data_IF_107099370219
#
_entry.id   IF_107099370219
#
_cell.length_a   1.000
_cell.length_b   1.000
_cell.length_c   1.000
_cell.angle_alpha   90.00
_cell.angle_beta   90.00
_cell.angle_gamma   90.00
#
_symmetry.space_group_name_H-M   'P 1'
#
loop_
_entity.id
_entity.type
_entity.pdbx_description
1 polymer ?
#
# COMPACT_ATOMS: atom_id res chain seq x y z
N UNK A 1 43.43 -36.03 -20.31
CA UNK A 1 43.60 -37.39 -20.45
C UNK A 1 43.29 -38.04 -18.87
N UNK A 2 42.70 -39.09 -19.01
CA UNK A 2 42.11 -39.74 -18.35
C UNK A 2 40.44 -39.63 -17.73
N UNK A 3 39.81 -39.98 -17.78
CA UNK A 3 39.39 -41.43 -18.25
C UNK A 3 37.41 -41.82 -17.68
N UNK A 4 36.78 -41.68 -18.44
CA UNK A 4 35.34 -42.46 -18.03
C UNK A 4 35.02 -44.07 -17.66
N UNK A 5 34.67 -43.55 -16.73
CA UNK A 5 33.95 -45.34 -16.26
C UNK A 5 32.25 -45.19 -15.78
N UNK A 6 31.20 -45.62 -16.52
CA UNK A 6 30.39 -46.07 -16.60
C UNK A 6 30.23 -47.38 -15.89
N UNK A 7 29.21 -47.30 -14.27
CA UNK A 7 28.60 -48.10 -14.40
C UNK A 7 26.99 -48.66 -14.26
N UNK A 8 26.15 -49.95 -14.53
CA UNK A 8 25.53 -49.95 -15.32
C UNK A 8 23.82 -50.27 -14.11
N UNK A 9 22.75 -49.82 -14.49
CA UNK A 9 21.40 -49.95 -13.70
C UNK A 9 21.61 -51.52 -13.40
N UNK A 10 20.81 -51.79 -12.31
CA UNK A 10 20.46 -52.80 -11.94
C UNK A 10 18.69 -52.69 -11.65
N UNK A 11 18.12 -53.67 -12.35
CA UNK A 11 16.72 -53.21 -12.45
C UNK A 11 16.12 -54.43 -11.57
N UNK A 12 16.00 -54.06 -10.06
CA UNK A 12 15.02 -55.04 -9.26
C UNK A 12 13.79 -55.24 -9.58
N UNK A 13 13.04 -56.28 -10.33
CA UNK A 13 11.75 -56.57 -10.14
C UNK A 13 11.13 -57.30 -9.13
N UNK A 14 10.86 -56.59 -8.10
CA UNK A 14 9.94 -57.60 -6.60
C UNK A 14 8.66 -57.40 -7.25
N UNK A 15 8.38 -58.92 -7.62
CA UNK A 15 6.61 -59.13 -7.70
C UNK A 15 6.58 -59.83 -6.39
N UNK A 16 5.12 -59.02 -5.94
CA UNK A 16 4.58 -58.96 -4.76
C UNK A 16 3.04 -59.60 -5.15
N UNK A 17 3.51 -61.33 -4.60
CA UNK A 17 1.93 -61.75 -4.74
C UNK A 17 0.94 -61.33 -3.60
N UNK A 18 0.05 -61.09 -4.27
CA UNK A 18 -1.44 -60.59 -3.70
C UNK A 18 -2.07 -61.48 -2.82
N UNK A 19 -1.59 -62.27 -1.59
CA UNK A 19 -2.84 -62.82 -1.30
C UNK A 19 -3.84 -61.70 0.15
N UNK A 20 -5.18 -61.91 -0.86
CA UNK A 20 -6.12 -61.03 -0.52
C UNK A 20 -6.74 -61.41 0.88
N UNK A 21 -6.85 -60.41 1.67
CA UNK A 21 -7.85 -59.94 2.88
C UNK A 21 -8.33 -59.06 2.82
N UNK A 22 -10.02 -59.66 2.46
CA UNK A 22 -11.13 -58.90 2.25
C UNK A 22 -11.69 -57.96 3.89
N UNK A 23 -11.05 -56.83 3.80
CA UNK A 23 -11.23 -55.59 4.81
C UNK A 23 -12.00 -54.47 4.03
N UNK A 24 -13.48 -54.25 4.57
CA UNK A 24 -14.32 -53.14 3.77
C UNK A 24 -13.34 -51.84 4.45
N UNK A 25 -13.08 -51.42 3.49
CA UNK A 25 -12.60 -49.64 3.74
C UNK A 25 -13.50 -49.06 3.54
N UNK A 26 -13.65 -48.07 4.76
CA UNK A 26 -14.98 -47.35 4.66
C UNK A 26 -14.09 -46.04 3.52
N UNK A 27 -15.33 -45.28 2.89
CA UNK A 27 -15.07 -44.26 2.33
C UNK A 27 -14.01 -43.09 2.71
N UNK A 28 -13.30 -43.10 2.54
CA UNK A 28 -12.74 -41.40 2.98
C UNK A 28 -13.38 -40.56 2.79
N UNK A 29 -13.89 -39.87 4.14
CA UNK A 29 -14.76 -38.79 3.95
C UNK A 29 -14.27 -37.81 2.98
N UNK A 30 -14.98 -37.29 2.05
CA UNK A 30 -15.17 -36.28 1.00
C UNK A 30 -14.57 -35.19 1.38
N UNK A 31 -13.41 -34.18 1.12
CA UNK A 31 -13.32 -33.42 1.51
C UNK A 31 -14.53 -32.35 1.44
N UNK A 32 -14.72 -31.58 2.63
CA UNK A 32 -16.04 -30.57 2.74
C UNK A 32 -15.92 -29.61 1.22
N UNK A 33 -16.94 -30.31 1.06
CA UNK A 33 -17.02 -28.99 -0.24
C UNK A 33 -17.25 -27.83 0.06
N UNK A 34 -15.80 -26.94 -0.30
CA UNK A 34 -15.76 -25.52 0.23
C UNK A 34 -17.10 -24.47 -0.90
N UNK A 35 -17.74 -24.32 0.03
CA UNK A 35 -19.20 -23.40 -0.35
C UNK A 35 -18.41 -22.32 -1.51
N UNK A 36 -19.46 -22.31 -2.20
CA UNK A 36 -19.41 -21.88 -3.64
C UNK A 36 -19.16 -20.12 -3.56
N UNK A 37 -18.54 -19.51 -3.75
CA UNK A 37 -18.67 -18.20 -3.97
C UNK A 37 -19.48 -17.47 -4.01
N UNK A 38 -20.51 -16.70 -3.42
CA UNK A 38 -21.09 -15.70 -3.56
C UNK A 38 -20.68 -14.85 -4.78
N UNK A 39 -21.15 -14.60 -5.48
CA UNK A 39 -20.32 -13.19 -6.20
C UNK A 39 -21.07 -11.72 -5.38
N UNK A 40 -20.55 -10.44 -5.16
CA UNK A 40 -20.81 -9.68 -4.73
C UNK A 40 -22.06 -8.86 -5.40
N UNK A 41 -22.79 -8.69 -4.81
CA UNK A 41 -24.20 -7.83 -5.65
C UNK A 41 -24.01 -6.42 -5.85
N UNK A 42 -23.14 -6.00 -5.45
CA UNK A 42 -21.91 -4.28 -5.30
C UNK A 42 -20.92 -4.73 -6.13
N UNK A 43 -20.79 -3.66 -7.22
CA UNK A 43 -19.45 -3.74 -8.02
C UNK A 43 -18.52 -2.81 -7.05
N UNK A 44 -16.93 -3.72 -6.97
CA UNK A 44 -16.04 -3.55 -6.74
C UNK A 44 -15.04 -2.67 -7.79
N UNK A 45 -14.54 -1.74 -7.43
CA UNK A 45 -13.50 -1.32 -8.87
C UNK A 45 -11.93 -1.25 -8.11
N UNK A 46 -11.02 -1.46 -8.82
CA UNK A 46 -9.85 -0.93 -8.69
C UNK A 46 -8.98 -0.39 -9.83
N UNK A 47 -8.60 0.34 -9.79
CA UNK A 47 -7.38 1.97 -10.27
C UNK A 47 -6.09 1.31 -10.30
N UNK A 48 -5.31 1.33 -11.86
CA UNK A 48 -4.12 0.86 -11.45
C UNK A 48 -3.24 1.75 -12.16
N UNK A 49 -2.65 2.65 -11.33
CA UNK A 49 -1.75 3.72 -12.53
C UNK A 49 -0.42 3.66 -12.73
N UNK A 50 -0.53 3.93 -14.35
CA UNK A 50 0.59 3.56 -15.16
C UNK A 50 0.87 4.20 -15.79
N UNK A 51 1.97 5.24 -15.02
CA UNK A 51 2.61 6.38 -16.35
C UNK A 51 1.49 7.38 -15.98
N UNK A 52 1.33 7.38 -17.68
CA UNK A 52 0.32 9.00 -18.01
C UNK A 52 -1.17 8.82 -18.13
N UNK A 53 -1.55 7.00 -17.38
CA UNK A 53 -3.06 6.55 -17.21
C UNK A 53 -3.21 6.42 -15.80
N UNK A 54 -4.47 6.05 -15.88
CA UNK A 54 -5.69 5.08 -14.84
C UNK A 54 -6.18 3.83 -15.60
N UNK A 55 -5.86 2.77 -15.26
CA UNK A 55 -6.16 1.83 -15.61
C UNK A 55 -7.62 1.62 -15.03
N UNK A 56 -8.27 0.87 -15.51
CA UNK A 56 -9.50 0.94 -14.68
C UNK A 56 -10.52 -0.64 -14.79
N UNK A 57 -10.41 -1.31 -13.57
CA UNK A 57 -11.08 -2.39 -13.77
C UNK A 57 -12.67 -2.64 -12.69
N UNK A 58 -12.99 -2.94 -13.16
CA UNK A 58 -14.23 -4.04 -12.11
C UNK A 58 -13.35 -5.36 -11.32
N UNK A 59 -13.74 -5.68 -10.19
CA UNK A 59 -13.02 -6.87 -9.14
C UNK A 59 -13.67 -7.89 -8.59
N UNK A 60 -13.76 -9.03 -9.54
CA UNK A 60 -14.33 -10.44 -9.40
C UNK A 60 -13.94 -10.77 -7.49
N UNK A 61 -15.19 -10.11 -6.73
CA UNK A 61 -15.45 -10.62 -5.69
C UNK A 61 -15.13 -11.95 -4.71
N UNK A 62 -14.88 -13.29 -6.34
CA UNK A 62 -15.04 -14.40 -5.59
C UNK A 62 -13.04 -14.78 -5.80
N UNK A 63 -12.62 -14.00 -7.07
CA UNK A 63 -11.25 -14.62 -7.40
C UNK A 63 -10.16 -13.35 -6.94
N UNK A 64 -10.73 -12.24 -7.14
CA UNK A 64 -9.82 -10.92 -6.82
C UNK A 64 -9.36 -10.58 -8.08
N UNK A 65 -9.18 -11.00 -8.93
CA UNK A 65 -9.45 -10.73 -10.60
C UNK A 65 -9.68 -9.84 -10.78
N UNK A 66 -9.18 -8.76 -11.53
CA UNK A 66 -9.28 -7.24 -12.78
C UNK A 66 -9.65 -7.86 -14.03
N UNK A 67 -11.36 -7.10 -14.14
CA UNK A 67 -11.69 -6.90 -15.70
C UNK A 67 -11.79 -5.76 -16.23
N UNK A 68 -11.03 -5.32 -17.34
CA UNK A 68 -11.03 -4.23 -17.68
C UNK A 68 -12.37 -3.71 -18.09
N UNK A 69 -12.36 -2.33 -17.83
CA UNK A 69 -14.01 -1.55 -18.06
C UNK A 69 -13.99 -1.13 -19.79
N UNK A 70 -14.64 -0.57 -19.43
CA UNK A 70 -15.16 0.21 -21.26
C UNK A 70 -15.43 1.67 -20.87
N UNK A 71 -14.22 2.93 -21.35
CA UNK A 71 -13.21 2.23 -21.84
C UNK A 71 -11.97 1.69 -20.65
N UNK A 72 -10.57 1.09 -21.23
CA UNK A 72 -10.18 0.47 -20.00
C UNK A 72 -9.16 1.46 -19.31
N UNK A 73 -9.24 2.73 -19.81
CA UNK A 73 -7.89 3.65 -19.33
C UNK A 73 -8.32 5.17 -19.51
N UNK A 74 -8.11 5.84 -18.45
CA UNK A 74 -8.11 7.86 -18.46
C UNK A 74 -7.38 8.21 -18.13
N UNK A 75 -6.45 9.46 -19.34
CA UNK A 75 -5.24 10.17 -19.14
C UNK A 75 -5.01 11.01 -18.19
N UNK A 76 -3.88 10.96 -17.04
CA UNK A 76 -3.95 11.83 -15.92
C UNK A 76 -3.56 13.19 -16.74
N UNK A 77 -3.54 13.67 -18.02
CA UNK A 77 -3.96 14.86 -18.14
C UNK A 77 -2.17 15.59 -18.96
N UNK A 78 -1.29 14.47 -18.08
CA UNK A 78 -0.22 14.83 -18.05
C UNK A 78 0.77 14.01 -19.12
N UNK A 79 1.47 14.53 -20.16
CA UNK A 79 1.91 14.37 -21.00
C UNK A 79 3.70 14.53 -20.86
N UNK A 80 4.76 14.03 -20.07
CA UNK A 80 6.06 14.62 -19.94
C UNK A 80 6.67 12.75 -19.75
N UNK A 81 7.72 12.42 -20.78
CA UNK A 81 8.38 11.87 -20.78
C UNK A 81 10.06 10.94 -19.94
N UNK A 82 9.32 11.42 -18.91
CA UNK A 82 11.11 10.48 -18.17
C UNK A 82 10.32 9.82 -16.64
N UNK A 83 11.16 8.55 -16.89
CA UNK A 83 10.92 7.42 -15.98
C UNK A 83 10.55 7.98 -14.26
N UNK A 84 9.76 9.02 -13.92
CA UNK A 84 9.76 9.17 -12.40
C UNK A 84 8.47 8.73 -11.66
N UNK A 85 8.98 7.39 -11.07
CA UNK A 85 7.66 6.50 -10.87
C UNK A 85 7.35 6.90 -9.20
N UNK A 86 6.74 7.99 -9.14
CA UNK A 86 6.59 8.36 -8.21
C UNK A 86 5.01 8.95 -8.05
N UNK A 87 3.70 8.84 -9.07
CA UNK A 87 3.13 8.86 -9.10
C UNK A 87 1.80 8.33 -8.07
N UNK A 88 1.47 9.09 -7.19
CA UNK A 88 0.10 7.99 -6.03
C UNK A 88 -1.06 8.53 -6.76
N UNK A 89 -1.76 7.57 -6.29
CA UNK A 89 -3.83 7.66 -6.78
C UNK A 89 -4.41 7.95 -5.44
N UNK A 90 -5.28 8.08 -4.99
CA UNK A 90 -6.15 8.00 -3.72
C UNK A 90 -7.81 8.02 -4.05
N UNK A 91 -8.95 7.33 -3.79
CA UNK A 91 -9.89 7.43 -4.16
C UNK A 91 -11.00 7.20 -2.63
N UNK A 92 -11.84 8.51 -3.05
CA UNK A 92 -12.91 8.86 -1.68
C UNK A 92 -13.31 7.75 -1.08
N UNK A 93 -13.22 8.12 0.28
CA UNK A 93 -14.24 6.47 0.76
C UNK A 93 -15.56 6.01 0.40
N UNK A 94 -15.75 6.65 -0.23
CA UNK A 94 -17.52 6.77 -0.60
C UNK A 94 -17.55 5.95 -1.97
N UNK A 95 -16.01 6.22 -2.76
CA UNK A 95 -16.15 5.34 -4.34
C UNK A 95 -16.62 6.19 -5.10
N UNK A 96 -16.96 7.96 -5.07
CA UNK A 96 -17.44 8.80 -5.39
C UNK A 96 -16.32 9.46 -6.69
N UNK A 97 -15.17 9.61 -6.30
CA UNK A 97 -14.16 10.62 -6.93
C UNK A 97 -12.87 9.90 -6.57
N UNK A 98 -11.74 10.33 -7.04
CA UNK A 98 -10.61 9.98 -7.61
C UNK A 98 -9.38 11.13 -7.62
N UNK A 99 -8.16 10.94 -7.07
CA UNK A 99 -7.59 11.91 -7.26
C UNK A 99 -5.86 11.64 -7.14
N UNK A 100 -5.45 11.76 -8.39
CA UNK A 100 -3.81 11.53 -8.82
C UNK A 100 -2.68 12.42 -8.93
N UNK A 101 -1.90 12.73 -8.26
CA UNK A 101 -0.58 13.27 -7.45
C UNK A 101 0.16 13.35 -8.92
N UNK A 102 0.30 14.45 -9.89
CA UNK A 102 1.10 14.59 -11.49
C UNK A 102 2.52 14.98 -10.51
N UNK A 103 3.39 14.09 -11.03
CA UNK A 103 5.06 14.49 -10.62
C UNK A 103 5.16 15.28 -11.77
N UNK A 104 5.92 16.85 -11.61
CA UNK A 104 6.86 17.62 -12.99
C UNK A 104 8.16 17.62 -12.40
N UNK A 105 8.55 17.04 -13.15
CA UNK A 105 10.54 17.27 -12.78
C UNK A 105 10.38 18.76 -13.27
N UNK A 106 11.14 19.91 -12.50
CA UNK A 106 11.90 20.74 -12.55
C UNK A 106 11.56 22.04 -14.06
N UNK A 107 11.04 21.59 -14.97
CA UNK A 107 11.37 22.22 -16.33
C UNK A 107 9.93 22.89 -17.16
N UNK A 108 8.92 22.53 -16.43
CA UNK A 108 8.00 23.13 -17.72
C UNK A 108 6.83 23.40 -16.75
N UNK A 109 6.45 23.65 -15.47
CA UNK A 109 4.95 24.32 -14.78
C UNK A 109 4.99 23.91 -13.49
N UNK A 110 3.82 24.48 -12.96
CA UNK A 110 3.65 23.87 -11.53
C UNK A 110 3.14 22.33 -11.43
N UNK A 111 3.18 21.35 -10.71
CA UNK A 111 2.58 20.19 -10.19
C UNK A 111 1.38 20.37 -9.76
N UNK A 112 0.48 19.41 -10.24
CA UNK A 112 -1.06 19.20 -10.26
C UNK A 112 -1.20 17.81 -10.00
N UNK A 113 -2.79 18.23 -8.88
CA UNK A 113 -3.90 17.05 -9.03
C UNK A 113 -4.80 16.75 -10.05
N UNK A 114 -4.78 15.74 -10.52
CA UNK A 114 -6.08 15.55 -11.40
C UNK A 114 -7.15 14.73 -10.76
N UNK A 115 -8.02 15.25 -11.11
CA UNK A 115 -9.44 15.39 -10.57
C UNK A 115 -10.44 14.00 -11.40
N UNK A 116 -11.01 13.64 -10.74
CA UNK A 116 -12.26 12.43 -11.52
C UNK A 116 -13.34 12.46 -10.46
N UNK A 117 -14.37 12.08 -11.33
CA UNK A 117 -15.84 11.53 -11.09
C UNK A 117 -15.53 10.37 -11.06
N UNK A 118 -16.33 9.04 -10.73
CA UNK A 118 -16.29 7.78 -10.58
C UNK A 118 -17.78 7.13 -10.97
N UNK A 119 -18.06 6.58 -12.33
CA UNK A 119 -19.58 6.22 -12.01
C UNK A 119 -19.60 4.98 -11.43
N UNK A 120 -20.24 5.01 -10.21
CA UNK A 120 -20.89 3.75 -8.87
C UNK A 120 -20.77 2.60 -9.70
N UNK A 121 -21.48 2.50 -11.26
CA UNK A 121 -22.05 1.07 -11.72
C UNK A 121 -20.35 0.56 -12.36
N UNK A 122 -20.24 1.57 -12.99
CA UNK A 122 -19.23 1.26 -13.95
C UNK A 122 -17.44 1.28 -13.89
N UNK A 123 -17.55 2.18 -13.03
CA UNK A 123 -15.97 2.15 -12.22
C UNK A 123 -14.96 2.87 -12.83
N UNK A 124 -16.15 3.63 -14.01
CA UNK A 124 -15.21 4.41 -15.40
C UNK A 124 -15.33 5.85 -14.72
N UNK A 125 -13.81 6.51 -14.60
CA UNK A 125 -13.40 7.83 -14.02
C UNK A 125 -13.40 8.77 -15.48
N UNK A 126 -14.26 9.83 -14.88
CA UNK A 126 -13.96 10.95 -15.74
C UNK A 126 -13.88 12.11 -15.22
N UNK A 127 -13.04 13.32 -16.27
CA UNK A 127 -12.36 14.03 -15.32
C UNK A 127 -13.25 15.27 -14.69
N UNK A 128 -13.10 15.78 -13.92
CA UNK A 128 -13.65 16.87 -13.63
C UNK A 128 -13.78 18.31 -14.26
N UNK A 129 -14.55 19.45 -14.24
CA UNK A 129 -14.33 20.65 -14.64
C UNK A 129 -14.34 21.70 -13.29
N UNK A 130 -13.04 22.07 -13.21
CA UNK A 130 -11.82 22.03 -13.71
C UNK A 130 -11.46 20.52 -13.81
N UNK A 131 -9.99 19.80 -14.78
CA UNK A 131 -9.86 18.16 -14.30
C UNK A 131 -8.43 18.72 -13.62
N UNK A 132 -7.91 19.60 -13.25
CA UNK A 132 -6.63 19.75 -12.35
C UNK A 132 -6.91 20.86 -11.61
N UNK A 133 -5.92 20.60 -10.43
CA UNK A 133 -5.55 21.62 -9.84
C UNK A 133 -4.19 21.97 -9.13
N UNK A 134 -3.74 23.12 -8.82
CA UNK A 134 -2.23 23.07 -8.45
C UNK A 134 -1.84 22.67 -7.23
N UNK A 135 -0.84 22.08 -7.33
CA UNK A 135 -0.29 21.78 -6.03
C UNK A 135 1.01 22.24 -5.84
N UNK A 136 2.00 21.86 -4.54
CA UNK A 136 3.50 22.11 -4.56
C UNK A 136 4.21 21.53 -5.44
N UNK A 137 5.68 21.65 -5.63
CA UNK A 137 6.62 21.15 -6.18
C UNK A 137 6.99 19.47 -5.61
N UNK A 138 6.87 18.86 -7.00
CA UNK A 138 7.31 17.42 -6.67
C UNK A 138 6.60 16.60 -5.58
N UNK A 139 4.88 16.78 -5.52
CA UNK A 139 3.95 15.80 -4.77
C UNK A 139 4.25 14.05 -4.83
N UNK A 140 5.09 14.08 -4.04
CA UNK A 140 5.28 12.21 -3.95
C UNK A 140 4.38 11.80 -3.49
N UNK A 141 3.73 12.31 -2.56
CA UNK A 141 2.50 11.36 -1.92
C UNK A 141 1.30 12.03 -1.90
N UNK A 142 -0.09 11.43 -2.02
CA UNK A 142 -1.22 12.30 -1.61
C UNK A 142 -2.03 11.15 -0.97
N UNK A 143 -2.92 11.96 -0.31
CA UNK A 143 -3.92 10.98 1.01
C UNK A 143 -5.16 11.97 0.88
N UNK A 144 -6.79 11.22 1.61
CA UNK A 144 -7.77 11.87 1.63
C UNK A 144 -7.97 11.37 3.28
N UNK A 145 -8.89 12.36 3.66
CA UNK A 145 -9.17 11.88 5.18
C UNK A 145 -10.44 11.00 4.91
N UNK A 146 -10.64 9.89 5.83
CA UNK A 146 -11.72 8.88 5.88
C UNK A 146 -13.30 9.30 5.70
N UNK A 147 -13.38 10.49 5.86
CA UNK A 147 -14.61 11.34 5.45
C UNK A 147 -15.07 11.65 3.93
N UNK A 148 -13.84 11.61 3.55
CA UNK A 148 -13.83 12.16 1.93
C UNK A 148 -14.06 13.92 1.84
N UNK A 149 -13.65 14.78 3.16
CA UNK A 149 -13.80 15.95 3.06
C UNK A 149 -12.47 16.73 2.70
N UNK A 150 -11.42 16.28 3.21
CA UNK A 150 -10.03 16.75 2.38
C UNK A 150 -9.07 16.01 1.57
N UNK A 151 -7.99 16.42 1.35
CA UNK A 151 -7.07 15.89 0.69
C UNK A 151 -5.76 16.76 0.72
N UNK A 152 -4.60 16.11 0.92
CA UNK A 152 -3.29 16.24 1.09
C UNK A 152 -2.28 15.83 0.50
N UNK A 153 -1.31 16.83 -0.14
CA UNK A 153 -0.45 16.46 -1.00
C UNK A 153 1.24 16.32 -0.17
N UNK A 154 2.10 15.34 0.05
CA UNK A 154 3.63 15.93 0.23
C UNK A 154 4.76 16.51 -0.80
N UNK A 155 4.87 17.50 -1.03
CA UNK A 155 5.57 18.27 -2.43
C UNK A 155 7.19 17.91 -1.95
N UNK A 156 7.90 17.66 -1.78
CA UNK A 156 9.05 17.13 -1.81
C UNK A 156 9.98 18.26 -1.89
N UNK A 157 9.91 18.66 -3.15
CA UNK A 157 10.88 19.73 -3.52
C UNK A 157 10.43 20.97 -3.14
N UNK A 158 9.11 21.75 -2.08
CA UNK A 158 8.71 22.56 -1.57
C UNK A 158 9.50 22.54 0.27
N UNK A 159 9.13 21.51 0.43
CA UNK A 159 9.07 21.31 1.76
C UNK A 159 8.15 21.63 2.35
N UNK A 160 7.18 21.02 1.58
CA UNK A 160 5.55 21.30 2.70
C UNK A 160 4.39 20.06 2.33
N UNK A 161 3.24 20.59 3.27
CA UNK A 161 1.68 19.74 2.99
C UNK A 161 0.68 20.56 2.23
N UNK A 162 0.66 20.47 1.28
CA UNK A 162 -0.53 20.90 0.38
C UNK A 162 -1.91 20.23 0.89
N UNK A 163 -2.63 21.75 1.09
CA UNK A 163 -4.27 20.75 1.96
C UNK A 163 -5.78 21.69 0.68
N UNK A 164 -6.30 20.68 0.71
CA UNK A 164 -7.68 20.75 -0.01
C UNK A 164 -8.97 20.40 0.56
N UNK A 165 -9.73 21.24 0.24
CA UNK A 165 -11.49 20.80 0.47
C UNK A 165 -11.69 20.23 -0.58
N UNK A 166 -12.51 18.85 -0.51
CA UNK A 166 -13.30 18.33 -1.81
C UNK A 166 -14.71 18.85 -1.54
N UNK A 167 -15.39 19.26 -2.80
CA UNK A 167 -16.73 20.03 -2.86
C UNK A 167 -17.56 18.62 -3.41
N UNK A 168 -18.56 18.06 -1.96
CA UNK A 168 -18.78 16.79 -1.73
C UNK A 168 -19.67 16.50 -3.12
N UNK A 169 -20.23 17.78 -4.19
CA UNK A 169 -21.05 17.07 -4.88
C UNK A 169 -20.32 16.92 -6.56
N UNK A 170 -19.24 17.42 -6.61
CA UNK A 170 -18.23 18.27 -7.91
C UNK A 170 -17.09 16.89 -7.88
N UNK A 171 -16.58 16.61 -6.98
CA UNK A 171 -15.31 16.23 -6.47
C UNK A 171 -14.40 17.22 -6.83
N UNK A 172 -14.05 17.98 -7.22
CA UNK A 172 -13.29 19.19 -7.01
C UNK A 172 -12.62 19.53 -5.83
N UNK A 173 -11.42 20.02 -5.86
CA UNK A 173 -10.76 20.29 -5.15
C UNK A 173 -10.89 22.11 -4.76
N UNK A 174 -10.21 22.12 -3.71
CA UNK A 174 -10.31 23.95 -3.50
C UNK A 174 -8.84 23.64 -2.35
N UNK A 175 -7.98 24.87 -2.61
CA UNK A 175 -7.11 25.09 -1.43
C UNK A 175 -7.70 25.35 -0.61
N UNK A 176 -7.12 25.49 0.70
CA UNK A 176 -7.45 25.89 1.91
C UNK A 176 -6.61 27.45 2.24
N UNK A 177 -6.79 27.99 2.93
CA UNK A 177 -5.86 29.02 3.16
C UNK A 177 -5.59 29.26 4.76
N UNK A 178 -4.38 29.27 5.26
CA UNK A 178 -3.19 28.53 4.07
C UNK A 178 -3.49 27.61 2.88
N UNK A 179 -3.34 27.95 1.90
CA UNK A 179 -2.82 26.63 1.03
C UNK A 179 -2.23 25.72 1.42
N UNK A 180 -0.95 25.35 1.83
CA UNK A 180 0.31 24.76 2.54
C UNK A 180 0.66 24.68 4.12
N UNK A 181 1.07 23.97 4.55
CA UNK A 181 1.84 24.31 5.85
C UNK A 181 3.31 23.03 5.89
N UNK A 182 4.22 24.21 6.30
CA UNK A 182 5.68 23.77 5.94
C UNK A 182 6.18 22.13 6.86
N UNK A 183 6.48 21.59 6.51
CA UNK A 183 7.23 20.07 6.95
C UNK A 183 8.68 20.63 7.66
N UNK A 184 9.39 21.92 7.80
CA UNK A 184 10.21 22.39 8.22
C UNK A 184 10.22 22.66 9.28
N UNK A 185 10.92 22.02 10.34
CA UNK A 185 11.03 22.55 11.78
C UNK A 185 12.01 23.68 12.24
N UNK A 186 11.80 24.65 13.24
CA UNK A 186 12.69 25.86 13.20
C UNK A 186 14.14 25.56 13.40
N UNK A 187 15.30 26.02 12.58
CA UNK A 187 16.69 25.51 11.88
C UNK A 187 16.75 24.46 11.57
N UNK A 188 15.90 24.22 10.60
CA UNK A 188 16.30 22.90 9.41
C UNK A 188 16.55 23.61 8.36
N UNK A 189 17.21 23.37 7.10
CA UNK A 189 17.55 23.91 5.96
C UNK A 189 16.29 23.15 4.86
N UNK A 190 16.48 22.06 4.73
CA UNK A 190 15.68 21.13 4.10
C UNK A 190 14.75 20.02 4.52
N UNK A 191 13.37 20.03 4.47
CA UNK A 191 12.87 18.37 4.50
C UNK A 191 12.14 18.15 3.28
N UNK A 192 12.07 17.10 3.28
CA UNK A 192 11.58 16.27 1.86
C UNK A 192 10.53 15.19 2.48
N UNK A 193 9.43 16.01 2.22
CA UNK A 193 8.21 15.32 2.47
C UNK A 193 8.26 13.90 1.64
N UNK A 194 7.64 12.58 1.69
CA UNK A 194 8.03 12.16 0.50
C UNK A 194 6.35 10.97 0.70
N UNK A 195 5.82 10.66 1.68
CA UNK A 195 5.09 9.85 1.80
C UNK A 195 4.11 10.72 3.06
N UNK A 196 2.52 10.09 2.87
CA UNK A 196 1.70 10.81 3.62
C UNK A 196 0.86 9.80 4.13
N UNK A 197 0.30 9.78 5.09
CA UNK A 197 -1.10 9.39 5.64
C UNK A 197 -2.62 9.85 6.15
N UNK A 198 -3.51 9.80 6.57
CA UNK A 198 -4.19 10.06 7.35
C UNK A 198 -4.55 9.28 8.71
N UNK A 199 -4.99 9.67 9.68
CA UNK A 199 -4.75 8.35 9.99
C UNK A 199 -6.69 8.18 10.20
N UNK A 200 -7.16 6.72 10.61
CA UNK A 200 -8.35 6.24 10.58
C UNK A 200 -9.42 6.92 11.04
N UNK A 201 -9.21 7.96 12.10
CA UNK A 201 -10.58 8.77 12.78
C UNK A 201 -10.29 9.70 12.03
N UNK A 202 -9.19 10.32 11.02
CA UNK A 202 -9.34 11.48 9.95
C UNK A 202 -9.12 12.87 11.52
N UNK A 203 -8.29 12.27 12.27
CA UNK A 203 -7.95 13.35 12.81
C UNK A 203 -6.06 14.23 12.84
N UNK A 204 -5.65 13.13 12.22
CA UNK A 204 -4.20 13.72 12.34
C UNK A 204 -3.57 12.81 10.79
N UNK A 205 -2.49 13.55 10.79
CA UNK A 205 -1.78 13.75 9.43
C UNK A 205 -0.26 13.32 9.80
N UNK A 206 0.35 12.24 9.22
CA UNK A 206 1.36 11.42 9.43
C UNK A 206 2.29 11.83 7.99
N UNK A 207 3.53 12.01 7.59
CA UNK A 207 4.33 12.28 6.75
C UNK A 207 5.34 12.17 7.00
N UNK A 208 6.50 10.99 6.28
CA UNK A 208 8.08 10.44 6.06
C UNK A 208 8.25 11.78 5.62
N UNK A 209 9.13 12.28 5.74
CA UNK A 209 10.66 12.78 5.61
C UNK A 209 11.90 12.65 6.24
N UNK A 210 12.83 13.03 4.84
CA UNK A 210 14.32 13.10 5.00
C UNK A 210 14.88 14.55 5.57
N UNK A 211 14.72 14.67 6.51
CA UNK A 211 15.06 16.34 7.36
C UNK A 211 16.88 16.68 6.88
N UNK A 212 17.39 17.87 7.32
CA UNK A 212 18.63 18.01 7.14
C UNK A 212 19.51 17.38 8.38
N UNK A 213 18.42 16.93 9.72
CA UNK A 213 18.76 16.73 11.10
C UNK A 213 18.79 14.88 11.23
N UNK A 214 18.51 14.46 10.17
CA UNK A 214 17.60 13.27 10.21
C UNK A 214 16.76 12.65 9.47
N UNK A 215 16.04 11.67 9.47
CA UNK A 215 15.11 10.76 8.83
C UNK A 215 14.01 10.82 10.21
N UNK A 216 12.58 11.32 9.77
CA UNK A 216 11.83 11.87 10.47
C UNK A 216 10.36 11.58 9.96
N UNK A 217 9.37 11.15 11.20
CA UNK A 217 7.72 11.54 10.42
C UNK A 217 7.38 12.69 11.31
N UNK A 218 6.79 13.59 10.46
CA UNK A 218 6.35 15.47 10.65
C UNK A 218 4.78 14.57 11.26
N UNK A 219 4.04 15.09 12.14
CA UNK A 219 2.71 15.20 12.84
C UNK A 219 2.14 16.45 12.80
N UNK A 220 0.39 15.92 12.07
CA UNK A 220 0.22 17.13 12.88
C UNK A 220 -1.75 16.71 12.81
N UNK A 221 -2.02 17.56 13.24
CA UNK A 221 -3.61 17.57 14.03
C UNK A 221 -4.54 18.55 12.77
N UNK A 222 -5.72 17.47 12.42
CA UNK A 222 -6.52 18.36 11.48
C UNK A 222 -7.41 18.94 12.13
N UNK A 223 -8.07 20.20 11.54
CA UNK A 223 -9.04 20.91 12.16
C UNK A 223 -10.02 20.36 11.34
N UNK A 224 -11.14 19.99 12.20
CA UNK A 224 -11.80 19.17 11.56
C UNK A 224 -13.25 19.81 10.39
N UNK A 225 -13.20 21.13 10.59
CA UNK A 225 -14.31 22.01 10.01
C UNK A 225 -13.17 22.68 8.35
N UNK A 226 -12.12 22.86 8.91
CA UNK A 226 -11.09 23.69 7.30
C UNK A 226 -10.47 22.65 7.18
N UNK A 227 -9.98 21.58 7.85
CA UNK A 227 -8.99 20.72 6.89
C UNK A 227 -7.73 21.48 7.27
N UNK A 228 -7.39 22.49 7.87
CA UNK A 228 -6.17 22.87 8.27
C UNK A 228 -5.18 22.38 9.04
N UNK A 229 -4.01 22.09 8.74
CA UNK A 229 -2.86 21.06 9.15
C UNK A 229 -2.15 22.24 9.99
N UNK A 230 -2.10 21.50 11.75
CA UNK A 230 -1.69 22.41 12.70
C UNK A 230 -0.26 21.28 12.95
N UNK A 231 0.69 21.43 13.13
CA UNK A 231 2.00 20.97 14.03
C UNK A 231 1.88 20.22 15.47
N UNK A 232 2.05 18.96 16.02
CA UNK A 232 1.91 18.79 17.10
C UNK A 232 3.29 19.30 17.77
N UNK A 233 3.06 18.74 19.19
CA UNK A 233 4.25 18.77 19.86
C UNK A 233 4.56 18.02 20.78
N UNK A 234 5.59 17.30 20.39
CA UNK A 234 6.59 17.36 19.32
C UNK A 234 6.24 17.39 18.03
N UNK A 235 6.66 17.90 17.13
CA UNK A 235 5.99 18.31 15.82
C UNK A 235 7.04 17.19 14.97
N UNK A 236 7.62 16.47 15.35
CA UNK A 236 8.05 15.46 14.63
C UNK A 236 8.82 14.20 15.46
N UNK A 237 8.87 13.01 15.02
CA UNK A 237 9.69 12.00 15.31
C UNK A 237 10.87 11.04 14.88
N UNK A 238 11.76 10.59 15.29
CA UNK A 238 13.07 10.55 14.56
C UNK A 238 12.23 8.81 14.25
N UNK A 239 13.18 8.15 13.10
CA UNK A 239 12.76 6.73 12.65
C UNK A 239 14.14 6.52 12.55
N UNK A 240 14.52 5.10 12.49
CA UNK A 240 15.67 4.35 12.73
C UNK A 240 16.04 4.38 11.15
N UNK A 241 15.93 4.42 10.55
CA UNK A 241 16.26 5.01 8.70
C UNK A 241 15.76 6.11 8.29
N UNK A 242 15.85 5.71 6.71
CA UNK A 242 15.26 6.58 5.51
C UNK A 242 13.88 6.20 5.63
N UNK A 243 12.80 7.22 6.43
CA UNK A 243 11.53 6.68 5.97
C UNK A 243 11.22 6.55 4.98
N UNK A 244 10.38 5.51 4.05
CA UNK A 244 9.52 5.03 3.11
C UNK A 244 8.21 5.69 2.87
N UNK A 245 7.72 4.82 3.96
CA UNK A 245 6.16 5.15 4.21
C UNK A 245 5.65 5.25 5.54
N UNK A 246 4.83 5.35 5.83
CA UNK A 246 4.21 5.92 7.43
C UNK A 246 2.65 5.22 6.87
N UNK A 247 2.22 3.94 8.35
CA UNK A 247 0.96 3.66 7.71
C UNK A 247 0.45 3.42 9.35
N UNK A 248 -0.91 3.96 9.63
CA UNK A 248 -1.74 4.10 10.98
C UNK A 248 -2.37 2.72 11.05
N UNK A 249 -2.37 1.83 11.57
CA UNK A 249 -2.89 0.48 11.82
C UNK A 249 -4.63 1.13 12.05
N UNK A 250 -5.51 0.74 11.27
CA UNK A 250 -7.23 0.33 11.40
C UNK A 250 -7.76 0.91 12.66
N UNK A 251 -7.25 0.95 13.58
CA UNK A 251 -7.31 0.98 15.50
C UNK A 251 -6.97 2.00 15.76
N UNK A 252 -6.20 2.80 15.02
CA UNK A 252 -5.62 4.14 15.51
C UNK A 252 -4.97 4.13 16.14
N UNK A 253 -4.31 3.34 16.73
CA UNK A 253 -3.23 2.80 18.35
C UNK A 253 -2.13 2.69 17.94
N UNK A 254 -1.76 2.20 16.56
CA UNK A 254 -0.64 2.14 16.72
C UNK A 254 -0.20 2.17 14.65
N UNK A 255 1.49 2.96 14.54
CA UNK A 255 1.63 3.29 13.65
C UNK A 255 3.09 2.65 13.11
N UNK A 256 3.21 2.48 12.12
CA UNK A 256 4.50 1.94 11.11
C UNK A 256 4.99 2.41 10.46
N UNK A 257 6.31 2.74 10.23
CA UNK A 257 7.20 3.09 9.37
C UNK A 257 7.87 2.08 8.61
N UNK A 258 7.77 2.07 7.08
CA UNK A 258 9.19 1.25 6.60
C UNK A 258 10.44 1.80 6.00
N UNK A 259 11.47 1.64 6.31
CA UNK A 259 12.45 2.53 6.33
C UNK A 259 13.17 1.99 5.20
N UNK A 260 13.73 2.53 4.07
CA UNK A 260 14.37 1.70 3.33
C UNK A 260 15.65 2.28 3.17
N UNK A 261 16.33 1.83 2.83
CA UNK A 261 18.01 1.79 2.77
C UNK A 261 18.65 2.14 1.53
N UNK A 262 19.55 3.11 1.09
CA UNK A 262 19.96 3.35 0.10
C UNK A 262 21.32 3.64 0.29
N UNK A 263 22.06 2.91 -0.24
CA UNK A 263 24.03 2.83 -0.45
C UNK A 263 24.66 1.99 0.66
N UNK A 264 23.78 0.49 0.57
CA UNK A 264 24.47 -0.90 0.82
C UNK A 264 25.01 -0.60 2.69
N UNK A 265 24.85 0.03 3.35
CA UNK A 265 25.01 -0.10 4.58
C UNK A 265 23.68 -0.80 5.28
N UNK A 266 23.75 -1.64 6.02
CA UNK A 266 23.08 -3.11 6.47
C UNK A 266 22.65 -2.28 7.79
N UNK A 267 21.50 -1.69 7.96
CA UNK A 267 20.72 -1.24 9.01
C UNK A 267 19.73 -2.20 9.13
N UNK A 268 20.09 -2.54 10.78
CA UNK A 268 19.24 -4.09 10.92
C UNK A 268 17.88 -3.61 11.05
N UNK A 269 17.37 -2.17 10.91
CA UNK A 269 16.03 -2.26 11.35
C UNK A 269 15.08 -1.72 10.37
N UNK A 270 13.97 -2.52 9.99
CA UNK A 270 13.20 -2.36 7.88
C UNK A 270 12.07 -1.29 8.72
N UNK A 271 11.34 -1.73 10.09
CA UNK A 271 10.63 -0.96 10.42
C UNK A 271 10.62 -0.67 11.89
N UNK A 272 10.16 1.11 11.98
CA UNK A 272 10.22 1.57 13.28
C UNK A 272 8.47 1.52 13.43
N UNK A 273 8.94 1.23 14.71
CA UNK A 273 7.31 0.69 15.45
C UNK A 273 6.79 1.85 16.27
N UNK A 274 5.60 2.34 15.95
CA UNK A 274 4.45 3.50 17.38
C UNK A 274 3.60 3.32 18.11
N UNK A 275 3.54 3.73 19.02
CA UNK A 275 2.20 4.03 19.84
C UNK A 275 1.85 5.14 19.31
N UNK A 276 0.25 5.66 19.34
CA UNK A 276 -0.70 6.48 19.08
C UNK A 276 -1.01 7.15 20.15
N UNK A 277 -0.48 8.93 20.48
CA UNK A 277 -1.46 9.10 21.31
C UNK A 277 -2.79 9.37 20.89
N UNK A 278 -4.10 9.16 21.22
CA UNK A 278 -5.35 9.40 20.33
C UNK A 278 -5.84 11.03 20.61
N UNK A 279 -5.74 11.14 21.68
CA UNK A 279 -5.99 12.86 22.16
C UNK A 279 -4.97 14.09 21.30
N UNK A 280 -4.15 13.70 21.05
CA UNK A 280 -2.39 14.69 20.47
C UNK A 280 -2.25 14.14 19.23
N UNK A 281 -1.97 13.10 18.76
CA UNK A 281 -1.49 12.35 17.62
C UNK A 281 -0.50 12.02 17.83
N UNK A 282 0.50 12.31 19.07
CA UNK A 282 1.93 11.81 18.74
C UNK A 282 1.90 10.57 19.17
N UNK A 283 2.84 10.70 18.22
CA UNK A 283 3.56 8.91 18.03
C UNK A 283 4.84 8.90 18.83
N UNK A 284 4.63 7.60 19.74
CA UNK A 284 5.82 7.28 20.53
C UNK A 284 6.00 5.83 20.41
N UNK A 285 7.81 5.75 20.14
CA UNK A 285 8.30 4.40 19.63
C UNK A 285 8.36 3.60 20.43
N UNK A 286 7.45 2.57 20.07
CA UNK A 286 7.37 1.15 21.33
C UNK A 286 8.21 0.60 21.40
N UNK A 287 9.29 0.07 20.27
CA UNK A 287 10.72 -0.57 20.77
C UNK A 287 11.65 -0.04 20.41
N UNK A 288 12.73 0.26 21.33
CA UNK A 288 14.41 0.64 21.25
C UNK A 288 14.81 -0.34 20.22
N UNK A 289 14.37 -1.05 19.16
CA UNK A 289 14.84 -1.87 18.49
C UNK A 289 14.03 -2.02 17.17
N UNK A 290 13.98 -1.98 16.09
CA UNK A 290 12.90 -1.76 15.05
C UNK A 290 12.94 -3.44 14.65
N UNK A 291 11.48 -3.87 13.46
CA UNK A 291 11.97 -5.19 13.16
C UNK A 291 12.22 -5.36 11.98
N UNK A 292 13.61 -6.19 11.98
CA UNK A 292 14.11 -6.47 10.45
C UNK A 292 13.11 -7.36 9.19
N UNK A 293 13.09 -6.84 8.31
CA UNK A 293 12.50 -7.86 7.36
C UNK A 293 13.11 -7.77 6.48
N UNK A 294 12.55 -8.30 4.81
CA UNK A 294 13.39 -8.23 3.73
C UNK A 294 14.31 -7.29 3.57
N UNK A 295 15.18 -7.34 1.70
CA UNK A 295 15.84 -6.26 1.71
C UNK A 295 15.32 -5.26 0.91
N UNK A 296 15.53 -4.18 1.28
CA UNK A 296 14.77 -2.56 0.66
C UNK A 296 13.43 -2.87 0.68
N UNK A 297 12.72 -2.77 1.97
CA UNK A 297 11.52 -2.89 2.19
C UNK A 297 11.07 -1.10 1.66
N UNK A 298 9.77 -1.36 0.91
CA UNK A 298 8.92 -0.31 0.17
C UNK A 298 7.67 -0.16 0.90
N UNK A 299 6.52 -1.19 1.10
CA UNK A 299 5.71 -1.17 1.38
C UNK A 299 5.22 -1.81 2.67
N UNK A 300 4.43 -1.10 3.74
CA UNK A 300 3.76 -2.09 5.02
C UNK A 300 2.09 -1.61 4.60
N UNK A 301 1.56 -2.55 5.17
CA UNK A 301 -0.32 -2.59 5.00
C UNK A 301 -0.55 -2.85 6.41
N UNK A 302 -1.66 -2.66 7.17
CA UNK A 302 -2.18 -3.33 8.35
C UNK A 302 -3.49 -3.87 7.83
N UNK A 303 -3.96 -4.98 8.02
CA UNK A 303 -5.06 -5.80 8.17
C UNK A 303 -6.29 -4.42 8.72
N UNK A 304 -7.67 -4.89 8.22
CA UNK A 304 -8.63 -4.07 8.59
C UNK A 304 -8.84 -4.26 10.38
N UNK A 305 -8.68 -5.42 10.59
CA UNK A 305 -8.43 -6.02 11.82
C UNK A 305 -7.84 -5.33 12.97
N UNK A 306 -6.53 -4.86 12.19
CA UNK A 306 -5.51 -4.62 13.06
C UNK A 306 -4.82 -5.57 13.80
N UNK A 307 -4.81 -7.25 13.35
CA UNK A 307 -4.19 -8.32 13.70
C UNK A 307 -3.40 -8.49 12.88
N UNK A 308 -2.61 -8.02 11.80
CA UNK A 308 -1.72 -8.45 11.03
C UNK A 308 -1.35 -7.51 10.15
N UNK A 309 0.60 -7.35 9.94
CA UNK A 309 1.02 -6.51 8.98
C UNK A 309 1.58 -7.64 8.06
N UNK A 310 2.03 -6.91 7.11
CA UNK A 310 2.32 -6.91 5.69
C UNK A 310 3.68 -6.23 5.36
N UNK A 311 5.09 -6.66 5.08
CA UNK A 311 6.12 -6.21 4.59
C UNK A 311 6.47 -5.90 3.43
N UNK A 312 6.34 -5.10 2.37
CA UNK A 312 6.93 -5.38 0.71
C UNK A 312 8.25 -5.39 0.75
N UNK A 313 8.68 -6.72 0.49
CA UNK A 313 10.38 -6.57 0.41
C UNK A 313 11.20 -6.42 -1.23
N UNK A 314 11.44 -5.43 -1.55
CA UNK A 314 11.98 -5.10 -3.10
C UNK A 314 12.65 -6.00 -3.92
N UNK A 315 13.74 -5.97 -2.87
CA UNK A 315 14.87 -6.78 -3.60
C UNK A 315 14.86 -8.50 -3.12
N UNK A 316 14.15 -8.75 -2.53
CA UNK A 316 14.04 -10.38 -2.29
C UNK A 316 12.37 -10.54 -3.08
N UNK A 317 12.07 -10.01 -3.53
CA UNK A 317 10.72 -10.40 -4.40
C UNK A 317 10.15 -11.00 -3.86
N UNK A 318 9.56 -10.53 -2.74
CA UNK A 318 8.86 -10.90 -1.23
C UNK A 318 7.56 -10.48 -0.71
N UNK A 319 6.54 -11.27 0.27
CA UNK A 319 6.14 -10.19 1.36
C UNK A 319 5.93 -10.90 2.78
N UNK A 320 6.95 -10.21 3.81
CA UNK A 320 7.09 -10.67 4.91
C UNK A 320 5.76 -10.79 5.51
N UNK A 321 5.38 -11.41 6.36
CA UNK A 321 3.50 -11.56 7.27
C UNK A 321 4.28 -11.15 8.58
N UNK A 322 3.57 -10.76 9.24
CA UNK A 322 3.37 -10.63 10.70
C UNK A 322 2.54 -10.42 11.46
N UNK A 323 2.34 -10.94 12.60
CA UNK A 323 1.14 -10.56 13.83
C UNK A 323 1.28 -9.30 14.22
N UNK A 324 0.26 -8.66 14.66
CA UNK A 324 0.31 -7.24 15.65
C UNK A 324 -0.04 -7.45 16.83
N UNK A 325 0.68 -7.39 17.82
CA UNK A 325 0.26 -7.51 19.43
C UNK A 325 -1.09 -6.64 19.79
N UNK A 326 -2.09 -6.70 20.10
CA UNK A 326 -3.05 -5.82 20.44
C UNK A 326 -3.26 -4.36 21.86
N UNK A 327 -1.83 -5.22 22.18
CA UNK A 327 -1.55 -4.49 23.51
C UNK A 327 -0.54 -3.33 23.63
N UNK A 328 0.10 -3.58 22.58
CA UNK A 328 1.68 -3.00 22.21
C UNK A 328 2.11 -2.53 21.12
N UNK A 329 1.30 -3.04 20.08
CA UNK A 329 1.71 -2.63 18.87
C UNK A 329 3.10 -3.63 18.12
N UNK A 330 3.32 -4.34 18.87
CA UNK A 330 4.44 -5.30 18.65
C UNK A 330 4.15 -6.13 17.23
N UNK A 331 5.16 -6.13 16.52
CA UNK A 331 4.95 -6.76 15.10
C UNK A 331 6.17 -7.96 15.20
N UNK A 332 5.31 -9.60 15.50
CA UNK A 332 6.32 -10.65 15.37
C UNK A 332 6.14 -11.21 14.14
N UNK A 333 6.99 -12.07 13.59
CA UNK A 333 6.99 -12.48 12.13
C UNK A 333 5.96 -13.77 12.38
N UNK A 334 5.42 -14.10 11.02
CA UNK A 334 3.99 -14.89 11.34
C UNK A 334 4.69 -16.24 10.35
N UNK A 335 5.73 -17.06 11.29
CA UNK A 335 6.27 -18.27 10.90
C UNK A 335 5.28 -19.06 11.26
N UNK A 336 5.49 -20.50 10.32
CA UNK A 336 4.97 -21.68 10.88
C UNK A 336 6.15 -22.51 10.61
N UNK A 337 5.71 -23.76 10.93
CA UNK A 337 6.54 -24.80 10.29
C UNK A 337 6.49 -25.35 9.19
N UNK A 338 5.65 -24.68 8.34
CA UNK A 338 5.29 -25.26 6.98
C UNK A 338 5.66 -23.95 6.20
N UNK A 339 5.99 -22.32 6.65
CA UNK A 339 6.57 -21.43 6.01
C UNK A 339 7.37 -20.96 7.36
N UNK A 340 9.13 -21.50 7.34
CA UNK A 340 9.79 -21.02 8.96
C UNK A 340 9.96 -19.58 8.28
N UNK A 341 10.07 -18.90 7.04
CA UNK A 341 10.58 -18.02 7.25
C UNK A 341 9.26 -16.80 7.25
N UNK A 342 8.05 -16.86 7.32
CA UNK A 342 6.87 -16.21 7.42
C UNK A 342 6.91 -15.16 6.08
N UNK A 343 7.27 -15.37 4.94
CA UNK A 343 7.35 -14.50 3.72
C UNK A 343 6.67 -15.71 2.68
N UNK A 344 6.16 -14.80 1.81
CA UNK A 344 5.68 -15.41 0.56
C UNK A 344 5.93 -14.53 -0.95
N UNK A 345 6.05 -15.70 -1.94
CA UNK A 345 6.81 -14.85 -3.28
C UNK A 345 5.89 -14.06 -3.53
N UNK A 346 6.91 -12.53 -4.76
CA UNK A 346 5.59 -12.07 -5.34
C UNK A 346 6.22 -12.09 -6.93
N UNK A 347 5.73 -11.63 -7.59
CA UNK A 347 6.50 -10.77 -8.95
C UNK A 347 7.46 -10.17 -8.82
N UNK A 348 8.54 -9.41 -9.76
CA UNK A 348 9.46 -8.96 -9.64
C UNK A 348 9.94 -7.27 -9.37
N UNK A 349 10.53 -7.47 -8.61
CA UNK A 349 10.37 -5.72 -7.75
C UNK A 349 9.29 -4.99 -7.32
N UNK A 350 8.57 -5.77 -6.08
CA UNK A 350 7.44 -5.00 -5.46
C UNK A 350 7.55 -3.69 -5.01
N UNK A 351 6.45 -3.60 -5.19
CA UNK A 351 6.59 -2.04 -4.52
C UNK A 351 5.84 -1.41 -4.00
N UNK A 352 4.24 -1.23 -3.93
CA UNK A 352 3.16 -1.27 -3.04
C UNK A 352 2.26 -2.54 -2.79
N UNK A 353 1.40 -2.07 -1.98
CA UNK A 353 0.70 -3.21 -1.02
C UNK A 353 -0.85 -2.32 -0.86
N UNK A 354 -1.96 -3.29 -1.57
CA UNK A 354 -3.13 -2.25 -0.75
C UNK A 354 -4.34 -3.79 -0.59
N UNK A 355 -5.09 -3.43 0.30
CA UNK A 355 -5.65 -3.95 0.75
C UNK A 355 -7.35 -3.64 -0.44
N UNK A 356 -8.22 -4.70 -0.52
CA UNK A 356 -9.63 -5.12 -0.97
C UNK A 356 -9.93 -4.37 0.12
N UNK A 357 -11.05 -3.61 0.05
CA UNK A 357 -12.00 -3.00 0.91
C UNK A 357 -12.76 -4.40 2.31
N UNK A 358 -12.88 -5.33 1.44
CA UNK A 358 -13.45 -6.46 2.05
C UNK A 358 -12.23 -7.32 2.87
N UNK A 359 -10.77 -6.56 2.55
CA UNK A 359 -10.12 -7.62 3.88
C UNK A 359 -9.83 -8.52 3.34
N UNK A 360 -10.08 -9.26 2.28
CA UNK A 360 -10.11 -10.53 1.50
C UNK A 360 -9.13 -10.78 0.80
N UNK A 361 -8.55 -9.96 -0.02
CA UNK A 361 -7.97 -9.65 -1.40
C UNK A 361 -6.38 -8.95 -1.05
N UNK A 362 -5.35 -9.32 -0.85
CA UNK A 362 -4.37 -8.38 -0.86
C UNK A 362 -3.45 -8.00 -2.26
N UNK A 363 -3.28 -7.38 -2.89
CA UNK A 363 -2.64 -6.77 -4.41
C UNK A 363 -1.15 -6.04 -4.08
N UNK A 364 -0.10 -6.60 -4.23
CA UNK A 364 0.88 -6.07 -4.67
C UNK A 364 1.37 -6.06 -6.03
N UNK A 365 1.63 -4.40 -6.31
CA UNK A 365 2.09 -3.94 -7.40
C UNK A 365 3.84 -4.17 -7.56
N UNK A 366 4.10 -4.81 -8.88
CA UNK A 366 5.26 -5.02 -8.85
C UNK A 366 6.13 -4.41 -10.23
N UNK A 367 7.56 -3.74 -10.26
CA UNK A 367 7.98 -2.98 -11.01
C UNK A 367 7.85 -3.42 -12.47
N UNK A 368 8.49 -4.98 -12.63
CA UNK A 368 8.36 -5.75 -13.71
C UNK A 368 7.60 -6.58 -13.94
N UNK A 369 6.26 -6.67 -13.84
CA UNK A 369 5.20 -7.79 -13.71
C UNK A 369 4.36 -7.16 -13.08
N UNK A 370 3.08 -8.28 -13.87
CA UNK A 370 1.65 -8.02 -13.40
C UNK A 370 1.41 -8.08 -11.72
N UNK A 371 0.55 -7.30 -11.32
CA UNK A 371 0.15 -7.25 -9.64
C UNK A 371 0.19 -8.64 -9.24
N UNK A 372 0.38 -9.03 -8.08
CA UNK A 372 0.36 -10.14 -7.65
C UNK A 372 -0.73 -10.34 -6.77
N UNK A 373 -1.97 -11.09 -6.67
CA UNK A 373 -2.93 -11.03 -5.40
C UNK A 373 -2.48 -12.21 -4.72
N UNK A 374 -3.11 -11.81 -3.60
CA UNK A 374 -2.98 -13.13 -2.50
C UNK A 374 -4.39 -12.41 -1.69
N UNK A 375 -5.03 -13.97 -1.25
CA UNK A 375 -5.96 -14.12 -0.19
C UNK A 375 -5.39 -14.12 1.12
N UNK A 376 -6.06 -13.74 1.89
CA UNK A 376 -5.60 -13.32 3.70
C UNK A 376 -6.43 -14.61 4.21
N UNK A 377 -6.00 -15.20 5.13
CA UNK A 377 -6.41 -16.23 5.90
C UNK A 377 -6.36 -16.27 7.28
N UNK A 378 -7.09 -16.74 7.65
CA UNK A 378 -7.28 -16.53 9.37
C UNK A 378 -6.43 -16.16 10.03
N UNK A 379 -5.22 -17.01 9.63
CA UNK A 379 -4.56 -17.15 10.60
C UNK A 379 -3.28 -15.57 10.31
N UNK A 380 -3.80 -15.04 9.23
CA UNK A 380 -2.45 -13.97 8.61
C UNK A 380 -1.64 -14.34 7.73
N UNK A 381 -1.68 -15.37 7.43
CA UNK A 381 -1.22 -16.20 6.27
C UNK A 381 -1.49 -15.70 5.23
N UNK A 382 -0.70 -15.55 3.83
CA UNK A 382 -1.64 -15.25 2.40
C UNK A 382 -1.25 -16.09 1.68
N UNK A 383 -1.98 -16.65 0.89
CA UNK A 383 -1.77 -17.46 -0.20
C UNK A 383 -2.38 -17.12 -1.46
N UNK A 384 -1.51 -17.35 -1.99
CA UNK A 384 -1.63 -17.24 -3.97
C UNK A 384 -2.95 -17.16 -4.67
N UNK A 385 -3.64 -16.36 -4.76
CA UNK A 385 -4.63 -16.35 -5.68
C UNK A 385 -4.56 -15.76 -7.54
N UNK A 386 -3.16 -15.80 -7.29
CA UNK A 386 -2.60 -15.55 -9.00
C UNK A 386 -2.11 -14.11 -9.55
N UNK A 387 -2.41 -13.57 -10.49
CA UNK A 387 -1.84 -12.27 -10.51
C UNK A 387 -3.00 -11.22 -11.38
N UNK A 388 -2.73 -10.27 -11.16
CA UNK A 388 -4.11 -9.19 -12.17
C UNK A 388 -4.14 -9.50 -13.87
N UNK A 389 -3.19 -9.79 -14.37
CA UNK A 389 -2.91 -10.07 -15.54
C UNK A 389 -2.87 -9.26 -16.21
N UNK A 390 -2.27 -7.46 -15.55
CA UNK A 390 -2.02 -5.93 -16.03
C UNK A 390 -0.61 -5.69 -15.53
N UNK A 391 0.53 -5.36 -16.28
CA UNK A 391 1.74 -5.19 -15.85
C UNK A 391 1.21 -3.12 -14.88
N UNK A 392 1.66 -3.16 -13.74
CA UNK A 392 1.57 -1.84 -12.94
C UNK A 392 2.79 -1.14 -12.76
N UNK A 393 4.19 -1.50 -13.56
CA UNK A 393 5.14 -0.71 -13.47
C UNK A 393 5.35 -0.04 -12.06
N UNK A 394 5.23 -0.81 -10.94
CA UNK A 394 5.48 -0.20 -9.54
C UNK A 394 4.56 0.75 -8.98
N UNK A 395 3.76 1.30 -9.46
CA UNK A 395 2.93 2.90 -9.60
C UNK A 395 1.49 1.84 -8.70
N UNK A 396 1.07 2.71 -7.85
CA UNK A 396 0.13 2.92 -6.67
C UNK A 396 -1.14 1.88 -7.43
N UNK A 397 -1.73 1.49 -6.65
CA UNK A 397 -3.00 0.93 -6.58
C UNK A 397 -3.96 1.41 -5.97
N UNK A 398 -5.63 1.96 -5.80
CA UNK A 398 -6.57 2.50 -5.31
C UNK A 398 -8.03 1.58 -5.66
N UNK A 399 -8.56 1.21 -4.74
CA UNK A 399 -9.55 0.90 -4.45
C UNK A 399 -10.94 1.42 -4.15
N UNK A 400 -12.34 0.92 -4.88
CA UNK A 400 -13.62 1.62 -4.34
C UNK A 400 -14.22 0.66 -3.27
N UNK A 401 -14.32 1.16 -2.06
CA UNK A 401 -15.20 0.25 -1.12
C UNK A 401 -16.71 0.28 -2.04
N UNK A 402 -17.13 -1.28 -1.74
CA UNK A 402 -18.70 -0.72 -2.16
C UNK A 402 -19.41 0.17 -1.28
N UNK A 403 -20.38 0.92 -2.15
CA UNK A 403 -21.25 1.70 -1.71
C UNK A 403 -22.17 0.85 -0.30
N UNK A 404 -21.99 1.67 0.25
CA UNK A 404 -22.93 0.49 2.19
C UNK A 404 -24.71 0.93 1.37
#
# INVERSE_FOLDING_TARGET
MKLFRCFPAILCLVVLLNTGCGGSRAPSPTPPTQAACVPSTKPEHAYVLTGYAVSMFSVDSCTGSFIATTPASVSTGYTYPQNDNSEQMVVDPQGRFAYVANLVSNVSGPSSISMYTIDSTTGVLTPTTPATVPTGWFPQGIAIDPLGRFVYTANTDDSTVSMFTINQTTGVLTPTTPASVSTMIPGELLSQPSFLTVDPTGSFVYTSALDSDGATVSMYTINQTTGLLTPTSPATVLTAGIPFQVAVAPSGKFAYVVNNFSGGEYYPIAVSQYTVNSATGVLTESSSYGLAAGNAPTAIAVDPTSRFAYVVNRLDDTVSMYTVDQNTGGLTLNSSTANPSGTIATGNEPFRMDFDPSGKFVYVTNEQSAASIYTVNGDGTLASAGTTGVATGGLSTAFTAPSQ
#
